data_IF_416968301722
#
_entry.id   IF_416968301722
#
_cell.length_a   1.000
_cell.length_b   1.000
_cell.length_c   1.000
_cell.angle_alpha   90.00
_cell.angle_beta   90.00
_cell.angle_gamma   90.00
#
_symmetry.space_group_name_H-M   'P 1'
#
loop_
_entity.id
_entity.type
_entity.pdbx_description
1 polymer ?
#
# COMPACT_ATOMS: atom_id res chain seq x y z
N UNK A 1 1.76 24.01 5.18
CA UNK A 1 1.94 22.04 5.77
C UNK A 1 1.60 21.53 4.77
N UNK A 2 2.64 20.79 4.07
CA UNK A 2 2.27 20.20 2.81
C UNK A 2 1.31 19.13 3.08
N UNK A 3 0.49 18.85 1.78
CA UNK A 3 -0.93 18.40 1.76
C UNK A 3 -0.20 17.08 1.25
N UNK A 4 -0.34 15.93 1.07
CA UNK A 4 -0.07 14.63 0.43
C UNK A 4 -0.80 14.31 -0.51
N UNK A 5 -2.40 15.47 -1.12
CA UNK A 5 -3.22 14.71 -1.81
C UNK A 5 -2.93 15.56 -2.97
N UNK A 6 -1.78 16.65 -2.80
CA UNK A 6 -1.21 17.61 -3.88
C UNK A 6 -0.53 16.81 -4.65
N UNK A 7 0.14 15.73 -4.12
CA UNK A 7 0.78 15.11 -4.92
C UNK A 7 0.33 13.64 -5.66
N UNK A 8 0.69 13.55 -6.52
CA UNK A 8 -0.17 12.25 -6.94
C UNK A 8 0.67 11.03 -6.67
N UNK A 9 0.29 9.86 -6.52
CA UNK A 9 1.14 9.24 -6.09
C UNK A 9 2.13 8.49 -6.39
N UNK A 10 1.61 8.16 -7.97
CA UNK A 10 2.62 7.67 -9.14
C UNK A 10 4.17 9.03 -9.01
N UNK A 11 3.94 9.86 -8.40
CA UNK A 11 5.04 10.69 -8.76
C UNK A 11 5.78 11.08 -7.53
N UNK A 12 5.41 10.38 -6.56
CA UNK A 12 6.15 10.61 -5.10
C UNK A 12 7.33 10.01 -5.03
N UNK A 13 8.29 10.29 -4.48
CA UNK A 13 9.86 9.47 -4.40
C UNK A 13 9.53 8.24 -3.28
N UNK A 14 10.08 7.05 -3.75
CA UNK A 14 10.28 6.13 -3.72
C UNK A 14 10.29 6.04 -1.93
N UNK A 15 11.32 6.92 -1.38
CA UNK A 15 11.70 6.68 -0.25
C UNK A 15 10.76 7.88 1.15
N UNK A 16 10.45 8.20 0.17
CA UNK A 16 8.63 8.89 1.02
C UNK A 16 7.86 7.98 2.26
N UNK A 17 7.77 8.47 3.40
CA UNK A 17 7.48 7.62 4.06
C UNK A 17 5.84 8.19 4.39
N UNK A 18 5.26 6.88 4.45
CA UNK A 18 3.55 7.07 4.70
C UNK A 18 2.98 5.87 6.11
N UNK A 19 2.36 7.02 6.34
CA UNK A 19 1.59 6.23 8.02
C UNK A 19 0.46 5.24 7.40
N UNK A 20 0.23 5.02 8.67
CA UNK A 20 -1.27 3.81 8.12
C UNK A 20 -2.19 4.72 7.40
N UNK A 21 -2.31 5.30 7.88
CA UNK A 21 -3.35 6.54 7.62
C UNK A 21 -3.37 7.25 5.93
N UNK A 22 -2.30 7.39 5.73
CA UNK A 22 -1.42 7.97 4.50
C UNK A 22 -2.10 6.40 3.80
N UNK A 23 -1.85 4.98 4.15
CA UNK A 23 -2.39 4.30 2.90
C UNK A 23 -3.13 3.53 2.53
N UNK A 24 -4.00 4.41 3.77
CA UNK A 24 -5.67 3.78 4.27
C UNK A 24 -6.43 4.85 2.83
N UNK A 25 -5.45 6.12 3.05
CA UNK A 25 -6.21 6.79 2.14
C UNK A 25 -5.90 6.86 0.61
N UNK A 26 -4.73 6.35 0.07
CA UNK A 26 -4.35 5.75 -1.30
C UNK A 26 -5.02 4.91 -1.97
N UNK A 27 -4.78 3.92 -0.94
CA UNK A 27 -5.59 2.76 -1.39
C UNK A 27 -6.92 2.32 -0.98
N UNK A 28 -7.52 4.03 -0.73
CA UNK A 28 -9.21 3.82 -0.42
C UNK A 28 -10.06 2.75 0.28
N UNK A 29 -9.19 2.56 1.14
CA UNK A 29 -9.34 1.51 2.24
C UNK A 29 -9.77 2.25 3.69
N UNK A 30 -10.73 1.34 4.63
CA UNK A 30 -10.85 1.78 5.65
C UNK A 30 -9.39 1.47 6.72
N UNK A 31 -9.25 2.30 7.41
CA UNK A 31 -7.47 2.53 7.90
C UNK A 31 -7.76 1.03 8.96
N UNK A 32 -8.88 0.50 9.28
CA UNK A 32 -9.08 -0.28 10.53
C UNK A 32 -8.71 -1.81 9.35
N UNK A 33 -8.79 -2.10 8.18
CA UNK A 33 -8.88 -3.21 7.42
C UNK A 33 -6.89 -3.03 7.23
N UNK A 34 -6.67 -2.02 7.27
CA UNK A 34 -4.92 -1.73 6.76
C UNK A 34 -4.23 -2.48 8.15
N UNK A 35 -4.75 -1.99 9.31
CA UNK A 35 -4.42 -2.39 10.44
C UNK A 35 -4.56 -4.19 10.78
N UNK A 36 -5.80 -4.43 10.23
CA UNK A 36 -5.55 -5.76 10.38
C UNK A 36 -4.94 -6.47 9.61
N UNK A 37 -4.77 -6.33 8.11
CA UNK A 37 -3.83 -6.70 7.60
C UNK A 37 -2.23 -6.77 8.18
N UNK A 38 -1.75 -5.90 8.89
CA UNK A 38 -0.24 -5.63 9.72
C UNK A 38 -0.72 -6.98 10.37
N UNK A 39 -1.61 -7.49 10.95
CA UNK A 39 -1.64 -8.25 11.95
C UNK A 39 -1.43 -9.74 11.80
N UNK A 40 -2.45 -9.63 10.50
CA UNK A 40 -2.13 -11.38 9.80
C UNK A 40 -1.08 -11.43 8.98
N UNK A 41 -0.34 -10.34 8.75
CA UNK A 41 1.19 -10.39 8.12
C UNK A 41 0.71 -10.34 6.92
N UNK A 42 -0.07 -9.71 6.21
CA UNK A 42 0.22 -9.24 4.49
C UNK A 42 -0.25 -7.93 4.24
N UNK A 43 0.01 -7.23 3.47
CA UNK A 43 -0.48 -5.81 3.52
C UNK A 43 0.97 -5.36 3.19
N UNK A 44 1.27 -4.22 2.70
CA UNK A 44 2.64 -3.89 2.81
C UNK A 44 3.47 -3.64 3.87
N UNK A 45 5.05 -3.61 4.00
CA UNK A 45 5.60 -4.05 5.43
C UNK A 45 5.85 -2.24 5.77
N UNK A 46 5.29 -2.49 7.23
CA UNK A 46 5.78 -1.16 8.31
C UNK A 46 6.45 -1.92 9.24
N UNK A 47 7.48 -0.22 9.41
CA UNK A 47 8.01 -0.83 10.32
C UNK A 47 7.92 0.89 11.62
N UNK A 48 8.41 0.33 12.58
CA UNK A 48 8.41 1.49 13.65
C UNK A 48 9.82 2.80 13.76
N UNK A 49 9.19 4.15 13.72
CA UNK A 49 10.59 4.50 14.11
C UNK A 49 10.13 5.52 15.66
N UNK A 50 10.42 5.24 15.98
CA UNK A 50 10.30 5.52 17.77
C UNK A 50 8.72 4.93 17.80
N UNK A 51 7.53 5.60 18.23
CA UNK A 51 6.55 4.71 18.50
C UNK A 51 5.65 4.59 17.51
N UNK A 52 5.66 5.04 16.43
CA UNK A 52 4.88 5.52 15.11
C UNK A 52 5.50 4.26 14.20
N UNK A 53 4.60 3.77 13.25
CA UNK A 53 4.40 2.70 12.45
C UNK A 53 4.41 3.53 11.10
N UNK A 54 5.46 3.39 10.02
CA UNK A 54 5.64 3.91 8.64
C UNK A 54 6.09 3.01 7.55
N UNK A 55 5.37 3.24 6.62
CA UNK A 55 6.38 2.57 5.08
C UNK A 55 6.90 3.59 4.57
N UNK A 56 7.18 2.84 2.79
CA UNK A 56 7.26 3.60 2.32
C UNK A 56 6.91 3.71 0.42
N UNK A 57 6.59 4.87 0.14
CA UNK A 57 6.20 5.05 -1.35
C UNK A 57 6.70 3.65 -2.18
N UNK A 58 8.09 3.00 -1.88
CA UNK A 58 7.91 2.27 -2.69
C UNK A 58 7.46 1.06 -2.24
N UNK A 59 7.64 0.55 -0.89
CA UNK A 59 7.10 -0.66 0.02
C UNK A 59 5.30 -0.96 -0.18
N UNK A 60 4.71 0.82 -0.91
CA UNK A 60 3.63 0.64 -1.07
C UNK A 60 3.38 0.40 -2.81
N UNK A 61 4.23 0.48 -3.48
CA UNK A 61 4.07 0.25 -4.71
C UNK A 61 4.10 -1.31 -5.31
N UNK A 62 5.09 -1.72 -4.33
CA UNK A 62 5.82 -3.15 -4.06
C UNK A 62 4.11 -4.38 -4.03
N UNK A 63 3.52 -3.69 -2.95
CA UNK A 63 2.75 -4.36 -2.56
C UNK A 63 1.25 -4.43 -3.29
N UNK A 64 0.80 -2.98 -4.10
CA UNK A 64 0.20 -2.57 -5.40
C UNK A 64 0.55 -3.80 -6.13
N UNK A 65 1.77 -3.73 -6.65
CA UNK A 65 2.11 -4.82 -8.12
C UNK A 65 2.36 -6.22 -7.89
N UNK A 66 2.47 -6.42 -6.53
CA UNK A 66 2.22 -7.85 -5.98
C UNK A 66 0.40 -8.14 -6.36
N UNK A 67 -0.37 -7.77 -5.08
CA UNK A 67 -1.43 -7.26 -5.79
C UNK A 67 -2.24 -7.65 -7.12
N UNK A 68 -2.04 -6.85 -7.64
CA UNK A 68 -2.27 -6.51 -9.56
C UNK A 68 -1.81 -8.10 -10.06
N UNK A 69 -0.41 -8.60 -9.38
CA UNK A 69 0.03 -10.01 -10.62
C UNK A 69 -0.95 -10.77 -9.69
N UNK A 70 -1.13 -10.91 -8.69
CA UNK A 70 -2.06 -12.00 -8.50
C UNK A 70 -3.60 -12.25 -8.59
N UNK A 71 -4.05 -10.98 -8.84
CA UNK A 71 -5.41 -10.92 -9.45
C UNK A 71 -5.29 -11.14 -11.00
N UNK A 72 -4.42 -11.12 -11.79
CA UNK A 72 -4.51 -10.94 -13.37
C UNK A 72 -4.50 -12.10 -13.54
N UNK A 73 -5.53 -12.59 -14.25
CA UNK A 73 -5.62 -13.63 -15.26
C UNK A 73 -4.01 -14.30 -16.00
N UNK A 74 -4.57 -15.69 -15.71
CA UNK A 74 -3.21 -16.07 -16.37
C UNK A 74 -3.52 -16.22 -18.03
N UNK A 75 -2.55 -15.47 -19.01
CA UNK A 75 -2.32 -15.20 -19.69
C UNK A 75 -2.78 -16.85 -20.97
N UNK A 76 -3.80 -17.15 -21.76
CA UNK A 76 -4.23 -17.83 -22.24
C UNK A 76 -5.28 -19.28 -22.26
N UNK A 77 -5.19 -18.45 -20.75
CA UNK A 77 -6.47 -19.36 -19.97
C UNK A 77 -7.56 -18.40 -19.63
N UNK A 78 -9.24 -19.11 -20.16
CA UNK A 78 -10.24 -18.30 -19.98
C UNK A 78 -10.25 -17.97 -18.32
N UNK A 79 -10.82 -17.03 -18.13
CA UNK A 79 -11.22 -16.49 -16.47
C UNK A 79 -12.44 -17.38 -16.02
N UNK A 80 -11.96 -17.87 -14.86
CA UNK A 80 -12.44 -19.08 -14.30
C UNK A 80 -13.99 -18.12 -13.75
N UNK A 81 -14.97 -18.66 -14.32
CA UNK A 81 -16.42 -17.91 -13.98
C UNK A 81 -17.03 -18.96 -12.77
#
# INVERSE_FOLDING_TARGET
MHNYTEIPFHARHEDELLTLDDVAEILMAPVNTVRWWRQIGTGPEFFKIGRRLYTTVGELRRFIREQRLAAQPVVGRPKAV
#
